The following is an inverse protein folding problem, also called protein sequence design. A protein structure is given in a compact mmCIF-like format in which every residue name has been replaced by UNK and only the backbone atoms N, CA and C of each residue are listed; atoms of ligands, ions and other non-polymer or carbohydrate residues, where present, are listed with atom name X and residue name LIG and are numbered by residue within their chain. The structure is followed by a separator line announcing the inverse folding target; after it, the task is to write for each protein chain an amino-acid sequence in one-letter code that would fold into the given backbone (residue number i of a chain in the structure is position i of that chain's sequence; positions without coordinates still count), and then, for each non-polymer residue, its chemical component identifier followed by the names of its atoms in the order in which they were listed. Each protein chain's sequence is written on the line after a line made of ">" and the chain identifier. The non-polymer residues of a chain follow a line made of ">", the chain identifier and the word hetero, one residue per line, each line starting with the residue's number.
data_IF_856152384916
#
_entry.id   IF_856152384916
#
_cell.length_a   1.000
_cell.length_b   1.000
_cell.length_c   1.000
_cell.angle_alpha   90.00
_cell.angle_beta   90.00
_cell.angle_gamma   90.00
#
_symmetry.space_group_name_H-M   'P 1'
#
loop_
_entity.id
_entity.type
_entity.pdbx_description
1 polymer ?
#
# COMPACT_ATOMS: atom_id res chain seq x y z
N UNK A 1 4.91 -18.08 9.95
CA UNK A 1 3.80 -18.66 9.47
C UNK A 1 2.62 -17.71 9.51
N UNK A 2 1.28 -17.38 8.28
CA UNK A 2 0.48 -16.90 8.79
C UNK A 2 -0.88 -17.09 8.54
N UNK A 3 -1.80 -17.09 9.52
CA UNK A 3 -3.35 -17.62 9.74
C UNK A 3 -4.43 -16.97 9.56
N UNK A 4 -5.39 -17.48 8.83
CA UNK A 4 -6.40 -16.88 8.81
C UNK A 4 -7.78 -17.44 8.85
N UNK A 5 -8.36 -17.62 9.84
CA UNK A 5 -9.70 -18.71 10.48
C UNK A 5 -9.23 -19.51 10.34
N UNK A 6 -8.99 -20.59 9.47
CA UNK A 6 -9.04 -21.91 9.00
C UNK A 6 -8.04 -21.68 8.08
N UNK A 7 -7.53 -21.01 7.48
CA UNK A 7 -6.39 -21.18 6.31
C UNK A 7 -4.91 -20.60 7.35
N UNK A 8 -4.16 -21.62 6.66
CA UNK A 8 -2.78 -21.32 7.28
C UNK A 8 -1.44 -21.23 6.03
N UNK A 9 -0.78 -20.41 6.16
CA UNK A 9 0.64 -20.69 5.05
C UNK A 9 1.80 -20.70 5.00
N UNK A 10 2.39 -20.39 4.85
CA UNK A 10 4.09 -20.41 5.10
C UNK A 10 4.92 -20.42 3.51
N UNK A 11 6.06 -19.68 3.99
CA UNK A 11 7.42 -19.59 2.86
C UNK A 11 8.90 -19.91 3.28
N UNK A 12 9.38 -21.44 2.53
CA UNK A 12 9.79 -21.80 2.41
C UNK A 12 10.94 -22.17 1.56
N UNK A 13 12.14 -22.70 1.73
CA UNK A 13 12.88 -23.27 0.58
C UNK A 13 12.38 -24.51 -0.66
N UNK A 14 12.38 -24.44 -1.66
CA UNK A 14 11.70 -25.49 -2.21
C UNK A 14 12.44 -26.20 -2.08
N UNK A 15 13.23 -26.91 -1.82
CA UNK A 15 14.28 -27.87 -1.56
C UNK A 15 14.38 -28.81 -0.31
N UNK A 16 13.66 -27.98 0.80
CA UNK A 16 13.10 -28.06 2.10
C UNK A 16 11.89 -28.77 2.33
N UNK A 17 12.23 -30.39 2.70
CA UNK A 17 10.88 -30.87 2.02
C UNK A 17 11.11 -32.24 3.45
N UNK A 18 9.59 -32.56 3.88
CA UNK A 18 9.68 -33.80 4.51
C UNK A 18 8.74 -34.41 4.26
N UNK A 19 8.72 -36.01 4.10
CA UNK A 19 7.64 -36.99 4.05
C UNK A 19 6.54 -37.19 5.28
N UNK A 20 5.51 -36.68 4.88
CA UNK A 20 4.28 -37.01 5.27
C UNK A 20 3.66 -38.01 5.07
N UNK A 21 4.13 -39.46 6.38
CA UNK A 21 3.35 -40.57 6.20
C UNK A 21 2.05 -40.87 6.42
N UNK A 22 1.26 -40.23 7.10
CA UNK A 22 -0.93 -40.39 6.63
C UNK A 22 -1.04 -39.64 5.08
N UNK A 23 -0.27 -39.26 4.53
CA UNK A 23 -0.19 -38.82 2.79
C UNK A 23 0.34 -39.68 1.98
N UNK A 24 1.63 -40.12 2.28
CA UNK A 24 2.48 -40.76 1.83
C UNK A 24 2.83 -39.80 0.96
N UNK A 25 3.04 -38.88 1.01
CA UNK A 25 3.70 -37.60 0.05
C UNK A 25 4.40 -36.69 0.54
N UNK A 26 5.15 -36.14 0.17
CA UNK A 26 6.50 -35.20 0.78
C UNK A 26 5.81 -34.16 0.58
N UNK A 27 5.61 -32.75 1.69
CA UNK A 27 5.57 -32.11 1.53
C UNK A 27 6.78 -30.83 1.83
N UNK A 28 6.55 -29.25 1.32
CA UNK A 28 7.54 -28.27 2.34
C UNK A 28 7.93 -28.76 3.52
N UNK A 29 8.60 -28.57 4.88
CA UNK A 29 9.35 -28.47 5.38
C UNK A 29 8.40 -28.53 6.25
N UNK A 30 8.01 -26.84 7.04
CA UNK A 30 7.16 -26.40 7.65
C UNK A 30 5.52 -26.52 7.37
N UNK A 31 5.36 -27.54 6.28
CA UNK A 31 3.72 -27.68 6.25
C UNK A 31 3.83 -29.10 6.76
N UNK A 32 4.55 -29.65 6.67
CA UNK A 32 5.06 -31.40 7.12
C UNK A 32 4.83 -31.77 8.31
N UNK A 33 5.67 -30.53 8.95
CA UNK A 33 5.60 -30.16 10.78
C UNK A 33 4.22 -29.69 11.22
N UNK A 34 3.74 -28.48 10.66
CA UNK A 34 2.67 -28.15 11.03
C UNK A 34 0.59 -29.16 11.38
N UNK A 35 1.49 -30.76 10.34
CA UNK A 35 0.37 -31.31 9.82
C UNK A 35 0.50 -32.34 11.19
N UNK A 36 1.65 -32.34 11.91
CA UNK A 36 1.99 -33.52 12.93
C UNK A 36 0.95 -33.12 14.46
N UNK A 37 1.10 -31.77 14.31
CA UNK A 37 0.23 -31.39 15.80
C UNK A 37 -1.29 -31.74 15.55
N UNK A 38 -1.25 -31.15 13.82
CA UNK A 38 -3.38 -31.58 13.91
C UNK A 38 -3.77 -32.82 14.08
N UNK A 39 -2.79 -33.65 13.41
CA UNK A 39 -2.94 -35.04 14.07
C UNK A 39 -3.49 -35.35 15.42
N UNK A 40 -2.22 -34.83 16.45
CA UNK A 40 -1.96 -34.95 17.89
C UNK A 40 -3.75 -34.24 18.32
N UNK A 41 -3.46 -33.26 18.07
CA UNK A 41 -4.86 -32.66 18.22
C UNK A 41 -6.12 -32.43 17.56
N UNK A 42 -6.55 -33.74 16.80
CA UNK A 42 -7.53 -34.49 16.06
C UNK A 42 -8.44 -33.39 15.45
N UNK A 43 -7.58 -32.22 14.94
CA UNK A 43 -7.93 -31.34 13.51
C UNK A 43 -8.06 -32.05 12.23
N UNK A 44 -9.49 -31.94 12.07
CA UNK A 44 -9.53 -32.49 10.74
C UNK A 44 -8.98 -31.22 9.85
N UNK A 45 -8.23 -32.14 8.77
CA UNK A 45 -7.08 -31.66 7.75
C UNK A 45 -7.69 -32.36 6.34
N UNK A 46 -7.40 -32.30 5.32
CA UNK A 46 -7.81 -33.14 4.02
C UNK A 46 -6.43 -32.96 3.31
N UNK A 47 -5.85 -34.14 2.51
CA UNK A 47 -4.82 -34.12 1.61
C UNK A 47 -5.15 -32.99 0.52
N UNK A 48 -6.06 -33.00 -0.19
CA UNK A 48 -6.81 -32.45 -1.33
C UNK A 48 -6.29 -30.88 -1.04
N UNK A 49 -6.45 -30.11 0.40
CA UNK A 49 -6.37 -29.00 0.52
C UNK A 49 -4.91 -28.60 0.78
N UNK A 50 -4.14 -29.41 0.90
CA UNK A 50 -2.69 -28.85 1.31
C UNK A 50 -2.11 -28.63 0.07
N UNK A 51 -2.23 -27.69 -0.20
CA UNK A 51 -1.39 -26.89 -1.56
C UNK A 51 -0.07 -26.61 -1.24
N UNK A 52 0.71 -26.26 -2.27
CA UNK A 52 1.83 -25.56 -2.29
C UNK A 52 2.51 -25.61 -3.62
N UNK A 53 3.57 -24.48 -3.93
CA UNK A 53 3.43 -23.88 -5.09
C UNK A 53 4.54 -22.55 -5.30
N UNK A 54 5.47 -22.25 -6.11
CA UNK A 54 5.80 -21.23 -6.29
C UNK A 54 5.30 -20.24 -6.35
N UNK A 55 3.67 -20.30 -6.86
CA UNK A 55 2.86 -19.44 -7.30
C UNK A 55 1.71 -19.92 -6.60
N UNK A 56 1.18 -19.06 -5.25
CA UNK A 56 0.00 -19.80 -4.65
C UNK A 56 -1.12 -18.80 -4.39
N UNK A 57 -2.25 -18.78 -4.67
CA UNK A 57 -3.39 -18.49 -4.56
C UNK A 57 -3.82 -18.55 -2.80
N UNK A 58 -3.51 -17.48 -1.84
CA UNK A 58 -3.92 -17.29 -0.25
C UNK A 58 -5.25 -16.32 -0.51
N UNK A 59 -6.35 -16.39 0.19
CA UNK A 59 -7.10 -15.93 0.24
C UNK A 59 -7.96 -14.80 -1.04
N UNK A 60 -7.64 -15.34 -1.65
CA UNK A 60 -8.36 -14.90 -3.40
C UNK A 60 -6.99 -14.05 -3.67
N UNK A 61 -5.60 -13.86 -3.08
CA UNK A 61 -4.74 -13.27 -3.32
C UNK A 61 -3.75 -14.27 -3.88
N UNK A 62 -3.29 -13.58 -5.41
CA UNK A 62 -1.83 -14.07 -5.48
C UNK A 62 -0.64 -13.62 -5.25
N UNK A 63 0.11 -14.95 -4.81
CA UNK A 63 1.05 -14.76 -4.12
C UNK A 63 2.49 -15.55 -4.23
N UNK A 64 3.88 -14.81 -5.19
CA UNK A 64 4.38 -14.93 -5.68
C UNK A 64 5.82 -14.90 -4.74
N UNK A 65 6.42 -15.45 -3.99
CA UNK A 65 7.45 -15.40 -3.26
C UNK A 65 8.97 -15.00 -4.07
N UNK A 66 8.84 -15.18 -4.86
CA UNK A 66 10.08 -15.24 -6.01
C UNK A 66 9.80 -13.86 -6.35
N UNK A 67 9.37 -13.90 -6.87
CA UNK A 67 8.80 -11.92 -7.35
C UNK A 67 8.49 -11.14 -6.00
N UNK A 68 8.32 -11.99 -5.11
CA UNK A 68 7.91 -10.71 -3.91
C UNK A 68 6.88 -10.39 -4.11
N UNK A 69 6.11 -10.66 -4.56
CA UNK A 69 4.59 -10.11 -5.51
C UNK A 69 3.22 -10.48 -4.38
N UNK A 70 2.34 -9.71 -4.21
CA UNK A 70 0.77 -10.06 -4.14
C UNK A 70 -0.31 -9.22 -4.97
N UNK A 71 -1.08 -10.06 -5.86
CA UNK A 71 -1.28 -9.56 -6.25
C UNK A 71 -2.85 -10.15 -6.66
N UNK A 72 -4.12 -9.20 -6.78
CA UNK A 72 -4.98 -9.99 -7.44
C UNK A 72 -5.06 -10.58 -8.04
N UNK A 73 -5.59 -12.07 -8.88
CA UNK A 73 -5.89 -12.73 -10.27
C UNK A 73 -5.90 -11.67 -10.86
N UNK A 74 -5.96 -12.16 -12.28
CA UNK A 74 -5.87 -11.49 -13.52
C UNK A 74 -7.01 -10.87 -13.65
N UNK A 75 -7.95 -12.20 -14.12
CA UNK A 75 -9.55 -11.83 -13.89
C UNK A 75 -10.47 -11.23 -12.53
N UNK A 76 -9.97 -11.22 -11.52
CA UNK A 76 -9.99 -9.91 -10.44
C UNK A 76 -10.07 -8.74 -10.82
N UNK A 77 -8.74 -8.44 -11.55
CA UNK A 77 -8.17 -7.07 -12.00
C UNK A 77 -8.75 -6.51 -12.51
N UNK A 78 -9.15 -7.20 -13.68
CA UNK A 78 -9.98 -7.05 -15.73
C UNK A 78 -11.51 -6.96 -14.86
N UNK A 79 -12.23 -7.95 -13.98
CA UNK A 79 -13.37 -7.25 -13.18
C UNK A 79 -13.83 -5.84 -12.63
N UNK A 80 -12.27 -5.49 -12.06
CA UNK A 80 -12.31 -4.43 -11.18
C UNK A 80 -12.20 -2.96 -12.15
N UNK A 81 -11.56 -3.17 -13.46
CA UNK A 81 -11.79 -2.39 -14.29
C UNK A 81 -12.99 -2.03 -14.73
N UNK A 82 -13.44 -3.15 -15.33
CA UNK A 82 -14.79 -2.96 -15.79
C UNK A 82 -16.17 -2.70 -14.93
N UNK A 83 -15.79 -2.98 -13.92
CA UNK A 83 -16.46 -2.73 -12.72
C UNK A 83 -16.57 -0.71 -12.75
N UNK A 84 -15.58 -0.59 -12.37
CA UNK A 84 -15.26 1.09 -12.61
C UNK A 84 -15.43 1.99 -13.58
N UNK A 85 -15.64 0.96 -15.00
CA UNK A 85 -16.03 1.71 -15.94
C UNK A 85 -17.88 1.59 -16.10
N UNK A 86 -18.47 0.53 -15.55
CA UNK A 86 -19.70 0.57 -15.60
C UNK A 86 -20.21 2.04 -14.43
N UNK A 87 -19.47 1.83 -13.60
CA UNK A 87 -20.27 2.87 -12.81
C UNK A 87 -19.84 4.44 -12.90
N UNK A 88 -19.14 4.46 -14.04
CA UNK A 88 -18.90 5.88 -14.30
C UNK A 88 -19.51 6.28 -16.26
N UNK A 89 -20.46 5.35 -16.27
CA UNK A 89 -21.22 5.62 -17.65
C UNK A 89 -22.98 6.58 -17.81
N UNK A 90 -22.93 7.31 -18.76
CA UNK A 90 -23.97 8.31 -18.75
C UNK A 90 -25.34 8.08 -17.98
N UNK A 91 -25.22 9.06 -17.03
CA UNK A 91 -26.80 9.08 -16.27
C UNK A 91 -26.70 7.55 -15.31
N UNK A 92 -25.89 7.54 -14.43
CA UNK A 92 -25.71 5.69 -13.69
C UNK A 92 -26.45 6.20 -12.64
N UNK A 93 -27.34 5.37 -12.58
CA UNK A 93 -28.19 5.30 -10.97
C UNK A 93 -27.93 3.75 -10.63
N UNK A 94 -27.78 3.56 -9.26
CA UNK A 94 -27.77 1.99 -9.14
C UNK A 94 -28.63 2.00 -7.60
N UNK A 95 -29.35 0.99 -7.18
CA UNK A 95 -29.65 0.72 -6.15
C UNK A 95 -28.52 1.23 -4.98
N UNK A 96 -28.97 0.99 -3.54
CA UNK A 96 -28.89 1.44 -2.60
C UNK A 96 -27.65 0.19 -1.93
N UNK A 97 -28.05 -1.14 -2.50
CA UNK A 97 -27.36 -2.46 -2.14
C UNK A 97 -26.25 -2.88 -3.12
N UNK A 98 -26.37 -2.17 -4.25
CA UNK A 98 -25.51 -2.43 -5.11
C UNK A 98 -23.78 -1.31 -5.01
N UNK A 99 -24.77 0.00 -4.30
CA UNK A 99 -22.97 0.59 -3.79
C UNK A 99 -22.76 -0.18 -2.51
N UNK A 100 -23.32 -0.78 -1.42
CA UNK A 100 -22.90 -1.13 -0.50
C UNK A 100 -21.95 -2.93 -1.24
N UNK A 101 -22.29 -3.57 -1.83
CA UNK A 101 -21.55 -4.38 -2.98
C UNK A 101 -20.40 -4.15 -3.56
N UNK A 102 -20.52 -2.71 -3.85
CA UNK A 102 -19.31 -2.05 -4.65
C UNK A 102 -17.99 -2.22 -3.49
N UNK A 103 -18.74 -1.03 -2.46
CA UNK A 103 -18.21 -1.00 -1.62
C UNK A 103 -17.37 -1.74 -0.55
N UNK A 104 -17.76 -2.69 -0.55
CA UNK A 104 -17.29 -4.58 -0.19
C UNK A 104 -16.45 -4.71 -0.96
N UNK A 105 -16.42 -4.97 -2.10
CA UNK A 105 -15.80 -5.32 -3.12
C UNK A 105 -14.10 -4.52 -3.30
N UNK A 106 -14.39 -3.37 -3.28
CA UNK A 106 -13.56 -2.32 -3.19
C UNK A 106 -12.58 -2.02 -1.87
N UNK A 107 -13.20 -2.30 -1.05
CA UNK A 107 -12.41 -2.75 0.50
C UNK A 107 -11.62 -4.04 0.29
N UNK A 108 -12.09 -5.34 0.00
CA UNK A 108 -11.34 -6.54 -0.53
C UNK A 108 -10.20 -5.89 -1.72
N UNK A 109 -10.28 -4.83 -2.62
CA UNK A 109 -9.52 -4.79 -3.42
C UNK A 109 -8.70 -3.72 -3.11
N UNK A 110 -8.65 -3.18 -1.99
CA UNK A 110 -7.62 -2.31 -1.25
C UNK A 110 -6.87 -3.29 -0.86
N UNK A 111 -6.75 -4.47 -0.17
CA UNK A 111 -6.09 -5.13 0.69
C UNK A 111 -4.79 -5.68 -0.54
N UNK A 112 -5.42 -5.20 -2.24
CA UNK A 112 -4.00 -5.50 -2.63
C UNK A 112 -3.81 -4.44 -3.48
N UNK A 113 -4.27 -3.11 -3.39
CA UNK A 113 -4.33 -1.99 -4.08
C UNK A 113 -4.10 -0.52 -3.29
N UNK A 114 -3.87 -1.15 -2.05
CA UNK A 114 -3.65 -0.04 -1.00
C UNK A 114 -4.13 1.49 -1.61
N UNK A 115 -3.24 1.68 -2.93
CA UNK A 115 -2.88 3.32 -3.76
C UNK A 115 -4.35 4.09 -3.78
N UNK A 116 -5.34 2.60 -4.31
CA UNK A 116 -6.39 3.13 -4.47
C UNK A 116 -7.68 3.60 -3.32
N UNK A 117 -6.90 3.74 -2.30
CA UNK A 117 -7.69 4.55 -1.09
C UNK A 117 -8.56 5.84 -1.45
N UNK A 118 -7.68 6.72 -2.45
CA UNK A 118 -8.35 8.00 -2.87
C UNK A 118 -9.76 7.75 -3.33
N UNK A 119 -10.05 6.99 -4.71
CA UNK A 119 -11.01 6.66 -5.53
C UNK A 119 -12.22 6.73 -4.51
N UNK A 120 -11.95 6.49 -3.02
CA UNK A 120 -13.42 6.10 -2.13
C UNK A 120 -13.89 7.59 -1.37
N UNK A 121 -13.10 9.10 -1.70
CA UNK A 121 -13.40 9.83 -1.17
C UNK A 121 -14.97 10.74 -1.60
N UNK A 122 -15.26 10.74 -2.46
CA UNK A 122 -16.26 11.06 -2.67
C UNK A 122 -17.24 9.30 -2.85
N UNK A 123 -17.28 8.17 -3.06
CA UNK A 123 -17.85 7.55 -2.75
C UNK A 123 -19.14 7.24 -1.47
N UNK A 124 -17.83 6.90 0.01
CA UNK A 124 -18.59 7.08 1.04
C UNK A 124 -19.35 7.99 1.75
N UNK A 125 -19.14 9.60 1.21
CA UNK A 125 -19.92 10.20 1.74
C UNK A 125 -21.31 10.69 1.01
N UNK A 126 -21.08 9.95 -0.44
CA UNK A 126 -22.76 9.84 -1.04
C UNK A 126 -23.40 8.84 -0.46
N UNK A 127 -22.94 7.60 0.28
CA UNK A 127 -24.25 7.18 1.05
C UNK A 127 -24.46 7.51 2.26
N UNK A 128 -23.62 8.53 2.96
CA UNK A 128 -23.66 8.73 4.32
C UNK A 128 -25.23 9.00 4.63
N UNK A 129 -26.59 8.70 5.95
CA UNK A 129 -27.55 8.95 6.31
C UNK A 129 -28.62 8.01 5.40
N UNK A 130 -27.88 7.71 4.07
CA UNK A 130 -29.24 6.68 3.44
C UNK A 130 -29.41 5.38 4.20
N UNK A 131 -30.29 4.54 4.26
CA UNK A 131 -30.76 3.12 4.91
C UNK A 131 -31.86 2.10 4.13
N UNK A 132 -32.71 2.84 2.97
CA UNK A 132 -33.21 2.55 2.34
C UNK A 132 -32.60 1.73 1.30
N UNK A 133 -32.60 0.61 1.14
CA UNK A 133 -31.50 -0.61 0.22
C UNK A 133 -32.47 -0.28 -0.94
N UNK A 134 -33.39 -0.27 -1.01
CA UNK A 134 -34.09 -0.06 -2.19
C UNK A 134 -34.17 1.21 -2.90
N UNK A 135 -33.95 2.46 -2.66
CA UNK A 135 -33.57 3.61 -3.14
C UNK A 135 -32.53 3.62 -3.77
N UNK A 136 -32.40 4.21 -4.93
CA UNK A 136 -31.84 4.44 -6.11
C UNK A 136 -30.80 5.20 -6.40
N UNK A 137 -29.41 5.61 -5.95
CA UNK A 137 -28.55 6.71 -5.48
C UNK A 137 -28.37 7.14 -7.22
N UNK A 138 -27.81 7.81 -7.64
CA UNK A 138 -26.73 8.84 -8.70
C UNK A 138 -25.31 8.64 -8.49
N UNK A 139 -25.27 8.22 -9.51
CA UNK A 139 -23.59 8.51 -9.58
C UNK A 139 -23.01 10.09 -9.85
N UNK A 140 -22.17 10.75 -8.80
CA UNK A 140 -21.97 12.11 -9.24
C UNK A 140 -20.83 11.75 -10.07
N UNK A 141 -20.62 12.80 -10.91
CA UNK A 141 -19.41 13.64 -11.65
C UNK A 141 -18.47 13.41 -10.75
N UNK A 142 -17.86 13.93 -9.28
CA UNK A 142 -16.90 13.49 -8.81
C UNK A 142 -16.22 12.17 -8.33
N UNK A 143 -17.24 11.41 -7.99
CA UNK A 143 -17.42 10.04 -7.94
C UNK A 143 -16.71 9.26 -9.40
N UNK A 144 -17.06 9.49 -10.65
CA UNK A 144 -17.01 9.29 -12.11
C UNK A 144 -15.32 9.81 -12.18
N UNK A 145 -14.66 10.64 -11.63
CA UNK A 145 -13.34 11.09 -11.81
C UNK A 145 -12.31 10.84 -10.90
N UNK A 146 -13.01 10.07 -9.53
CA UNK A 146 -12.11 9.14 -8.55
C UNK A 146 -12.12 8.24 -9.03
N UNK A 147 -13.39 7.18 -9.59
CA UNK A 147 -13.08 6.17 -10.15
C UNK A 147 -11.84 6.70 -11.63
N UNK A 148 -12.32 7.18 -12.37
CA UNK A 148 -10.74 7.08 -13.51
C UNK A 148 -9.89 7.49 -13.27
N UNK A 149 -9.46 8.23 -12.09
CA UNK A 149 -7.96 7.87 -11.49
C UNK A 149 -7.56 6.67 -10.71
N UNK A 150 -8.82 6.48 -10.47
CA UNK A 150 -8.45 5.01 -9.80
C UNK A 150 -7.85 3.77 -11.17
N UNK A 151 -8.59 4.05 -11.85
CA UNK A 151 -8.76 3.13 -13.16
C UNK A 151 -7.35 3.08 -14.16
N UNK A 152 -7.21 4.37 -14.35
CA UNK A 152 -5.76 5.12 -14.34
C UNK A 152 -4.43 4.43 -13.60
N UNK A 153 -4.90 4.60 -12.38
CA UNK A 153 -3.34 3.84 -11.31
C UNK A 153 -3.50 2.32 -11.75
N UNK A 154 -5.03 1.50 -11.82
CA UNK A 154 -4.60 0.48 -11.99
C UNK A 154 -3.86 -0.15 -13.61
N UNK A 155 -4.28 0.81 -14.74
CA UNK A 155 -3.89 0.67 -16.02
C UNK A 155 -1.70 0.29 -15.44
N UNK A 156 -1.17 1.82 -15.09
CA UNK A 156 -0.31 2.06 -15.34
C UNK A 156 0.78 1.11 -13.70
N UNK A 157 -0.14 0.69 -13.06
CA UNK A 157 0.27 -0.08 -12.63
C UNK A 157 1.18 -1.48 -12.64
N UNK A 158 2.11 -1.85 -11.86
CA UNK A 158 2.79 -3.22 -12.09
C UNK A 158 2.07 -3.75 -10.43
N UNK A 159 2.17 -4.65 -10.30
CA UNK A 159 1.77 -5.55 -9.12
C UNK A 159 2.54 -5.01 -7.95
N UNK A 160 1.54 -5.46 -7.14
CA UNK A 160 2.20 -5.10 -5.58
C UNK A 160 3.69 -5.83 -5.09
N UNK A 161 4.51 -5.29 -4.54
CA UNK A 161 5.64 -5.71 -4.16
C UNK A 161 5.36 -5.79 -2.54
N UNK A 162 5.80 -6.92 -2.09
CA UNK A 162 5.35 -6.61 -0.53
C UNK A 162 6.89 -6.69 0.24
N UNK A 163 7.50 -7.89 -0.12
CA UNK A 163 8.85 -8.40 0.75
C UNK A 163 10.19 -7.49 0.72
N UNK A 164 10.36 -6.52 -0.66
CA UNK A 164 11.57 -6.00 -0.66
C UNK A 164 11.83 -4.29 0.21
N UNK A 165 10.72 -4.73 0.73
CA UNK A 165 10.48 -3.46 1.91
C UNK A 165 11.14 -3.88 3.42
N UNK A 166 11.07 -4.83 3.59
CA UNK A 166 11.37 -5.54 4.96
C UNK A 166 12.48 -5.62 5.38
N UNK A 167 13.12 -5.85 3.98
CA UNK A 167 15.00 -6.30 4.55
C UNK A 167 16.18 -5.41 3.81
N UNK A 168 16.01 -4.25 4.47
CA UNK A 168 17.11 -3.89 4.37
C UNK A 168 17.29 -2.97 5.86
N UNK A 169 18.97 -2.41 5.65
CA UNK A 169 19.46 -1.83 7.06
C UNK A 169 19.57 -0.55 6.62
N UNK A 170 19.76 0.89 8.09
CA UNK A 170 19.91 1.87 7.43
C UNK A 170 20.80 1.77 6.55
N UNK A 171 22.01 1.17 6.48
CA UNK A 171 23.60 1.16 6.16
C UNK A 171 23.00 0.91 4.61
N UNK A 172 22.45 0.18 3.77
CA UNK A 172 21.73 0.15 2.59
C UNK A 172 20.99 1.31 1.86
N UNK A 173 20.82 2.34 3.06
CA UNK A 173 20.34 3.30 2.72
C UNK A 173 20.80 4.30 1.61
N UNK A 174 19.98 4.31 0.00
CA UNK A 174 20.44 5.07 -1.05
C UNK A 174 20.27 6.63 -0.92
N UNK A 175 19.14 7.10 -0.12
CA UNK A 175 19.10 8.23 -0.16
C UNK A 175 18.29 9.11 1.10
N UNK A 176 19.08 9.92 1.90
CA UNK A 176 18.31 10.50 3.30
C UNK A 176 17.89 11.79 3.25
N UNK A 177 16.29 12.38 3.28
CA UNK A 177 16.63 13.53 3.33
C UNK A 177 15.70 14.10 4.40
N UNK A 178 15.71 15.39 4.82
CA UNK A 178 14.79 15.64 5.59
C UNK A 178 13.43 16.78 5.46
N UNK A 179 12.68 16.71 5.56
CA UNK A 179 11.31 17.70 5.33
C UNK A 179 11.24 18.63 6.76
N UNK A 180 11.05 19.80 6.10
CA UNK A 180 10.39 20.67 6.87
C UNK A 180 9.47 21.27 6.40
N UNK A 181 8.25 21.94 7.26
CA UNK A 181 7.55 22.50 6.76
C UNK A 181 7.12 23.88 7.30
N UNK A 182 6.74 25.26 7.08
CA UNK A 182 6.11 26.10 7.89
C UNK A 182 4.80 26.83 6.98
N UNK A 183 4.42 27.60 7.59
CA UNK A 183 2.80 28.39 7.14
C UNK A 183 3.47 29.22 5.42
N UNK A 184 4.84 29.30 5.76
CA UNK A 184 4.57 30.54 4.52
C UNK A 184 6.03 29.50 3.44
N UNK A 185 6.28 28.12 3.81
CA UNK A 185 7.35 27.61 2.75
C UNK A 185 7.39 26.00 3.21
N UNK A 186 7.73 25.15 2.29
CA UNK A 186 7.80 24.10 2.23
C UNK A 186 9.68 23.97 1.51
N UNK A 187 10.15 22.78 2.34
CA UNK A 187 11.52 22.25 1.86
C UNK A 187 12.41 21.47 2.40
N UNK A 188 12.83 20.66 1.46
CA UNK A 188 13.54 19.04 1.52
C UNK A 188 15.17 19.56 1.38
N UNK A 189 15.83 18.49 2.47
CA UNK A 189 17.23 19.11 2.52
C UNK A 189 17.33 17.52 2.36
N UNK A 190 19.01 16.87 1.45
CA UNK A 190 19.60 15.94 1.28
C UNK A 190 20.90 16.53 1.78
N UNK A 191 21.77 16.03 3.32
CA UNK A 191 22.55 15.94 3.42
C UNK A 191 23.56 15.57 3.05
N UNK A 192 23.99 14.52 2.92
CA UNK A 192 24.90 13.58 1.80
C UNK A 192 24.94 14.70 0.56
N UNK A 193 24.45 14.87 -0.25
CA UNK A 193 24.47 16.26 -1.82
C UNK A 193 24.95 17.42 -1.46
N UNK A 194 24.63 17.79 0.30
CA UNK A 194 24.73 19.25 0.36
C UNK A 194 23.29 19.96 -0.03
N UNK A 195 22.41 19.49 -0.82
CA UNK A 195 21.39 20.21 -1.83
C UNK A 195 20.09 20.26 -0.96
N UNK A 196 19.40 21.29 -1.19
CA UNK A 196 18.39 21.63 -0.15
C UNK A 196 17.59 22.32 -1.10
N UNK A 197 16.29 22.00 -1.63
CA UNK A 197 15.05 22.07 -2.46
C UNK A 197 14.12 23.22 -1.16
N UNK A 198 13.16 24.50 -1.71
CA UNK A 198 12.63 25.04 -0.87
C UNK A 198 10.91 25.51 -2.15
N UNK A 199 10.32 25.79 -1.34
CA UNK A 199 8.88 26.58 -2.28
C UNK A 199 8.54 27.13 -1.23
N UNK A 200 7.73 28.25 -1.73
CA UNK A 200 6.53 28.76 -0.66
C UNK A 200 5.30 27.94 -1.04
N UNK A 201 4.48 28.46 0.29
CA UNK A 201 3.45 27.30 0.14
C UNK A 201 2.08 27.80 -0.80
N UNK A 202 1.86 26.74 -1.44
CA UNK A 202 0.17 27.80 -2.31
C UNK A 202 -0.59 28.88 -2.00
N UNK A 203 -0.45 30.19 -2.35
CA UNK A 203 -1.32 31.09 -1.94
C UNK A 203 -2.69 30.93 -1.89
N UNK A 204 -3.02 31.18 -0.98
CA UNK A 204 -4.53 31.10 -0.80
C UNK A 204 -4.90 29.74 -0.12
N UNK A 205 -4.09 28.98 0.20
CA UNK A 205 -4.31 27.59 0.99
C UNK A 205 -4.72 27.84 2.33
N UNK A 206 -5.08 27.34 2.71
CA UNK A 206 -6.21 27.60 4.51
C UNK A 206 -4.32 27.12 5.71
N UNK A 207 -4.13 27.89 6.22
CA UNK A 207 -3.05 27.42 6.89
C UNK A 207 -3.16 26.66 7.90
N UNK A 208 -4.75 26.14 8.51
CA UNK A 208 -4.86 24.94 9.08
C UNK A 208 -4.81 23.27 8.35
N UNK A 209 -4.01 23.71 6.67
CA UNK A 209 -3.75 22.51 6.12
C UNK A 209 -2.30 22.34 6.31
N UNK A 210 -2.07 22.27 7.28
CA UNK A 210 -0.57 22.23 8.05
C UNK A 210 0.23 21.05 7.25
N UNK A 211 -0.78 20.26 7.88
CA UNK A 211 -0.35 18.31 7.60
C UNK A 211 -0.40 17.78 5.84
N UNK A 212 -1.22 18.91 5.27
CA UNK A 212 -1.12 18.61 3.94
C UNK A 212 -0.26 18.74 3.52
N UNK A 213 0.52 20.33 3.61
CA UNK A 213 1.75 20.76 3.38
C UNK A 213 2.95 19.90 3.32
N UNK A 214 3.23 19.65 4.83
CA UNK A 214 4.05 18.41 4.85
C UNK A 214 3.83 17.21 4.56
N UNK A 215 2.32 16.87 3.58
CA UNK A 215 2.42 15.25 2.73
C UNK A 215 2.89 15.79 1.68
N UNK A 216 2.43 17.16 1.30
CA UNK A 216 3.05 17.62 -0.57
C UNK A 216 4.87 18.13 -0.77
N UNK A 217 5.14 17.94 0.54
CA UNK A 217 6.65 18.52 1.30
C UNK A 217 7.02 17.19 1.00
N UNK A 218 6.76 16.21 1.57
CA UNK A 218 7.42 14.69 1.98
C UNK A 218 7.45 14.22 0.25
N UNK A 219 5.93 14.22 -0.53
CA UNK A 219 5.96 13.69 -1.56
C UNK A 219 6.69 14.77 -2.95
N UNK A 220 7.05 15.86 -2.57
CA UNK A 220 7.80 16.34 -3.65
C UNK A 220 9.61 15.82 -3.08
N UNK A 221 9.84 15.35 -2.16
CA UNK A 221 11.06 14.75 -1.71
C UNK A 221 11.44 13.02 -2.08
N UNK A 222 10.35 12.53 -2.18
CA UNK A 222 9.97 11.24 -3.22
C UNK A 222 10.07 11.42 -4.43
N UNK A 223 9.29 12.38 -5.08
CA UNK A 223 9.48 12.58 -6.84
C UNK A 223 10.75 13.52 -7.29
N UNK A 224 11.69 14.17 -6.25
CA UNK A 224 12.49 14.18 -6.73
C UNK A 224 13.95 13.21 -6.56
N UNK A 225 13.66 12.23 -5.54
CA UNK A 225 14.58 10.99 -5.26
C UNK A 225 14.22 10.03 -6.56
N UNK A 226 13.02 10.15 -6.83
CA UNK A 226 12.95 8.87 -7.92
C UNK A 226 13.55 9.82 -9.12
N UNK A 227 13.29 11.25 -9.93
CA UNK A 227 13.94 11.43 -11.13
C UNK A 227 15.36 11.15 -10.89
N UNK A 228 16.24 11.64 -9.63
CA UNK A 228 17.02 11.25 -9.74
C UNK A 228 17.61 9.74 -9.17
N UNK A 229 17.02 8.81 -9.32
CA UNK A 229 17.23 7.61 -9.44
C UNK A 229 17.57 6.45 -10.38
N UNK A 230 18.83 6.07 -10.37
CA UNK A 230 18.62 5.41 -12.16
C UNK A 230 17.39 4.14 -12.61
N UNK A 231 17.27 4.16 -13.38
CA UNK A 231 15.99 3.88 -14.31
C UNK A 231 15.70 2.17 -14.20
N UNK A 232 16.73 1.67 -13.49
CA UNK A 232 16.67 -0.26 -12.50
C UNK A 232 16.78 0.02 -11.00
N UNK A 233 16.71 1.23 -10.46
CA UNK A 233 17.66 1.25 -8.86
C UNK A 233 16.40 0.75 -7.93
N UNK A 234 16.29 -0.48 -7.34
CA UNK A 234 16.17 -0.66 -6.14
C UNK A 234 16.86 0.13 -5.13
N UNK A 235 15.81 1.62 -4.77
CA UNK A 235 16.95 2.39 -4.01
C UNK A 235 15.81 2.46 -2.51
N UNK A 236 16.79 2.52 -1.60
CA UNK A 236 16.25 2.62 -0.04
C UNK A 236 16.10 4.05 0.44
N UNK A 237 15.18 4.70 0.64
CA UNK A 237 14.65 6.32 1.26
C UNK A 237 14.19 6.15 2.26
N UNK A 238 15.22 6.51 3.52
CA UNK A 238 15.24 7.62 4.62
C UNK A 238 14.43 8.81 4.27
N UNK A 239 13.30 9.36 4.80
CA UNK A 239 12.78 10.62 5.30
C UNK A 239 12.42 10.88 6.54
N UNK A 240 12.75 11.95 6.89
CA UNK A 240 12.77 12.57 8.63
C UNK A 240 11.75 13.79 8.41
N UNK A 241 10.98 13.67 8.89
CA UNK A 241 9.68 14.84 9.48
C UNK A 241 9.81 15.17 10.92
N UNK A 242 9.11 15.97 11.54
CA UNK A 242 8.52 16.42 12.78
C UNK A 242 7.65 16.51 12.90
N UNK A 243 6.45 15.94 12.45
CA UNK A 243 5.18 15.80 12.04
C UNK A 243 4.46 14.41 12.44
N UNK A 244 3.84 13.39 13.43
CA UNK A 244 3.42 12.20 13.31
C UNK A 244 2.19 12.21 12.66
N UNK A 245 1.06 13.16 12.50
CA UNK A 245 0.25 13.18 11.71
C UNK A 245 0.07 12.88 10.23
N UNK A 246 1.28 13.85 10.03
CA UNK A 246 1.81 13.26 8.41
C UNK A 246 2.16 11.82 8.22
N UNK A 247 2.87 11.37 9.07
CA UNK A 247 3.40 10.13 9.45
C UNK A 247 2.42 8.93 9.38
N UNK A 248 1.38 8.83 9.87
CA UNK A 248 -0.52 8.42 10.22
C UNK A 248 -0.95 8.40 8.65
N UNK A 249 -0.96 9.37 8.15
CA UNK A 249 -1.51 9.79 6.70
C UNK A 249 -0.89 9.00 5.51
N UNK A 250 0.81 8.65 5.45
CA UNK A 250 1.04 7.89 4.45
C UNK A 250 1.01 6.11 5.06
N UNK A 251 1.06 6.27 6.24
CA UNK A 251 0.76 4.81 6.93
C UNK A 251 -0.32 4.37 6.70
N UNK A 252 -1.69 5.26 7.41
CA UNK A 252 -3.47 4.35 7.07
C UNK A 252 -3.76 4.15 5.36
N UNK A 253 -3.11 5.49 4.20
CA UNK A 253 -3.49 4.78 3.15
C UNK A 253 -2.72 3.77 2.58
N UNK A 254 -1.39 2.69 3.21
CA UNK A 254 -0.91 2.15 2.45
C UNK A 254 -0.08 2.56 1.37
N UNK A 255 -0.15 3.85 0.96
CA UNK A 255 0.15 4.77 -0.11
C UNK A 255 1.91 4.52 -0.85
N UNK A 256 2.29 3.51 0.53
CA UNK A 256 3.59 3.40 0.07
C UNK A 256 3.79 1.83 1.08
N UNK A 257 3.96 0.63 1.07
CA UNK A 257 4.64 -0.19 1.91
C UNK A 257 5.75 -0.06 2.66
N UNK A 258 5.77 1.63 2.36
CA UNK A 258 7.48 1.74 2.33
C UNK A 258 7.61 3.21 2.32
N UNK A 259 6.98 4.29 3.85
CA UNK A 259 7.86 5.12 3.96
C UNK A 259 7.72 5.21 5.85
N UNK A 260 9.21 5.23 5.80
CA UNK A 260 9.51 5.42 7.33
C UNK A 260 9.73 6.69 7.23
N UNK A 261 9.00 7.86 8.04
CA UNK A 261 8.74 9.12 8.52
C UNK A 261 9.17 8.83 9.59
N UNK A 262 10.70 9.04 10.37
CA UNK A 262 10.84 9.73 12.09
C UNK A 262 10.89 11.06 12.18
N UNK A 263 9.74 10.73 12.99
CA UNK A 263 9.15 11.97 14.18
C UNK A 263 10.62 12.08 15.10
N UNK A 264 11.13 13.79 14.95
CA UNK A 264 11.52 14.66 15.98
C UNK A 264 10.71 14.84 16.98
N UNK A 265 10.97 14.85 18.02
CA UNK A 265 10.19 15.86 19.37
C UNK A 265 11.39 16.59 19.95
N UNK A 266 11.06 17.63 19.69
CA UNK A 266 12.04 19.18 19.54
C UNK A 266 13.54 18.59 21.27
N UNK A 267 14.48 18.74 21.36
CA UNK A 267 15.36 19.21 22.18
C UNK A 267 15.63 20.30 22.64
N UNK A 268 15.47 21.06 23.52
CA UNK A 268 16.09 22.31 23.48
C UNK A 268 17.87 21.96 23.23
N UNK A 269 18.55 22.55 22.49
CA UNK A 269 19.82 22.59 22.54
C UNK A 269 20.71 21.41 23.12
N UNK A 270 21.82 20.62 21.93
CA UNK A 270 22.71 20.08 22.21
C UNK A 270 22.38 18.29 22.16
N UNK A 271 23.11 18.56 20.78
CA UNK A 271 22.83 17.00 20.12
C UNK A 271 23.18 15.46 21.35
N UNK A 272 21.52 15.37 21.49
CA UNK A 272 22.10 14.29 22.68
C UNK A 272 20.76 12.57 22.07
N UNK A 273 20.87 12.08 21.55
CA UNK A 273 19.40 11.25 20.84
C UNK A 273 19.13 10.28 22.36
N UNK A 274 18.12 10.43 22.66
CA UNK A 274 17.39 10.19 23.20
C UNK A 274 15.99 9.66 22.81
N UNK A 275 15.61 8.76 22.00
CA UNK A 275 14.05 8.47 21.30
C UNK A 275 13.59 6.76 21.56
N UNK A 276 13.16 6.85 21.90
CA UNK A 276 12.21 5.35 21.95
C UNK A 276 12.05 4.47 20.34
N UNK A 277 12.83 3.52 20.31
CA UNK A 277 12.95 3.04 19.18
C UNK A 277 11.73 2.29 18.24
N UNK A 278 11.34 2.49 16.95
CA UNK A 278 10.59 2.11 16.27
C UNK A 278 11.57 2.06 14.69
N UNK A 279 11.32 1.23 13.98
CA UNK A 279 11.40 1.11 12.16
C UNK A 279 11.24 0.77 11.17
N UNK A 280 11.03 1.43 10.08
CA UNK A 280 10.38 0.64 8.80
C UNK A 280 11.32 1.67 7.65
N UNK A 281 10.87 1.27 6.31
CA UNK A 281 12.05 1.17 5.31
C UNK A 281 10.91 1.64 3.84
N UNK A 282 11.97 2.25 3.36
CA UNK A 282 11.08 2.73 1.60
C UNK A 282 11.72 1.41 0.85
N UNK A 283 11.18 1.12 -0.29
CA UNK A 283 11.57 0.75 -1.55
C UNK A 283 10.92 1.05 -2.70
N UNK A 284 11.58 1.66 -3.78
CA UNK A 284 10.98 1.85 -5.20
C UNK A 284 11.45 0.79 -5.51
N UNK A 285 10.03 0.33 -6.98
CA UNK A 285 10.11 -0.94 -7.76
C UNK A 285 9.12 -0.34 -8.37
N UNK A 286 9.15 0.12 -9.87
CA UNK A 286 7.87 -0.09 -11.00
C UNK A 286 6.75 0.81 -10.83
N UNK A 287 6.63 1.74 -10.36
CA UNK A 287 5.90 2.41 -9.83
C UNK A 287 5.87 3.96 -11.02
N UNK A 288 5.51 3.92 -11.96
CA UNK A 288 5.52 5.43 -12.85
C UNK A 288 4.82 6.33 -12.08
N UNK A 289 5.31 6.78 -11.28
CA UNK A 289 5.26 7.94 -10.37
C UNK A 289 4.80 9.31 -11.55
N UNK A 290 5.27 9.07 -12.74
CA UNK A 290 5.40 10.34 -13.66
C UNK A 290 3.58 10.22 -13.86
N UNK A 291 3.20 9.39 -14.30
CA UNK A 291 1.22 9.39 -14.44
C UNK A 291 1.12 9.47 -12.93
N UNK A 292 1.03 9.06 -11.82
CA UNK A 292 0.78 9.39 -10.28
C UNK A 292 0.86 10.96 -10.09
N UNK A 293 1.33 11.77 -10.39
CA UNK A 293 1.53 13.00 -10.44
C UNK A 293 1.47 14.32 -11.48
N UNK A 294 1.68 13.68 -12.80
CA UNK A 294 0.93 14.70 -13.55
C UNK A 294 -0.30 14.78 -13.69
N UNK A 295 -1.58 14.41 -12.67
CA UNK A 295 -2.43 14.42 -12.63
C UNK A 295 -2.61 14.83 -11.13
N UNK A 296 -1.42 14.83 -10.49
CA UNK A 296 -1.41 15.84 -8.86
C UNK A 296 -2.05 17.36 -9.47
N UNK A 297 -1.38 17.79 -10.56
CA UNK A 297 -1.65 19.44 -10.99
C UNK A 297 -3.04 19.70 -10.04
N UNK A 298 -2.18 20.68 -9.14
CA UNK A 298 -3.58 21.54 -8.34
C UNK A 298 -3.22 23.20 -8.65
#
# INVERSE_FOLDING_TARGET
>A
MGTYINDSWGCGLARDTLLYEPYGRTFPHDQAILLSPWDELSVPHKKRKQVFSSLLMIIDIQVDPNLMTFTPPDAAREKLVRELEYWCGEKRKERLKRWYELGGWMNWALNTYPLLCPMLNNFYPNLVGRKDSTSSVWVNNSICKDFHWGRRLLDNSSRVFLLKSLLWDFDNTTSLVYCDVCPKGMGFWYPNLGLGFYSPTPSHANPELIFYFEALCILSALYDAHLCSPPRGDGHFIIFTDNSNTVDIFESTHYMHFLLIITFSKPQSTFSYSATTAYMFCTYQGLDLGTMFEDLVF
#
